data_IF_777647740257
#
_entry.id   IF_777647740257
#
_cell.length_a   1.000
_cell.length_b   1.000
_cell.length_c   1.000
_cell.angle_alpha   90.00
_cell.angle_beta   90.00
_cell.angle_gamma   90.00
#
_symmetry.space_group_name_H-M   'P 1'
#
loop_
_entity.id
_entity.type
_entity.pdbx_description
1 polymer ?
#
# COMPACT_ATOMS: atom_id res chain seq x y z
N UNK A 1 7.45 11.38 -9.43
CA UNK A 1 8.32 10.54 -9.05
C UNK A 1 8.40 9.99 -7.63
N UNK A 2 7.35 9.31 -7.14
CA UNK A 2 7.79 8.51 -5.73
C UNK A 2 8.50 7.27 -5.94
N UNK A 3 9.41 6.76 -4.76
CA UNK A 3 10.28 5.92 -4.62
C UNK A 3 11.59 6.66 -4.27
N UNK A 4 11.84 7.53 -4.01
CA UNK A 4 12.64 8.33 -3.13
C UNK A 4 13.14 8.00 -1.47
N UNK A 5 14.75 8.07 -0.97
CA UNK A 5 14.87 6.99 -0.23
C UNK A 5 14.57 8.31 0.87
N UNK A 6 13.71 7.82 2.44
CA UNK A 6 12.75 8.42 3.08
C UNK A 6 13.07 9.37 4.36
N UNK A 7 12.70 10.10 4.42
CA UNK A 7 12.67 11.03 5.85
C UNK A 7 11.67 10.38 6.76
N UNK A 8 12.08 10.00 7.79
CA UNK A 8 10.61 9.50 8.70
C UNK A 8 10.36 10.88 9.29
N UNK A 9 8.52 10.80 9.16
CA UNK A 9 8.40 11.74 9.32
C UNK A 9 8.50 12.52 10.82
N UNK A 10 8.04 13.41 11.34
CA UNK A 10 7.98 14.09 12.62
C UNK A 10 6.49 13.47 13.74
N UNK A 11 6.87 13.34 14.75
CA UNK A 11 5.56 12.26 15.23
C UNK A 11 4.38 13.10 15.01
N UNK A 12 4.12 14.50 15.02
CA UNK A 12 3.33 15.89 14.85
C UNK A 12 2.88 15.73 13.49
N UNK A 13 3.37 15.69 12.08
CA UNK A 13 3.02 14.75 10.94
C UNK A 13 1.60 13.95 10.94
N UNK A 14 1.04 13.79 9.63
CA UNK A 14 0.09 12.98 9.13
C UNK A 14 0.74 11.56 9.43
N UNK A 15 0.14 10.51 9.90
CA UNK A 15 0.81 8.91 9.20
C UNK A 15 1.17 8.86 7.86
N UNK A 16 1.83 8.24 7.37
CA UNK A 16 1.61 7.48 6.28
C UNK A 16 0.76 6.75 6.30
N UNK A 17 0.19 6.39 5.00
CA UNK A 17 -0.91 5.42 4.30
C UNK A 17 -0.38 4.60 3.97
N UNK A 18 -1.12 3.40 4.26
CA UNK A 18 -0.50 1.94 3.69
C UNK A 18 -1.57 1.78 2.75
N UNK A 19 -0.80 0.68 1.37
CA UNK A 19 -2.13 0.64 0.47
C UNK A 19 -1.73 -0.93 -0.11
N UNK A 20 -2.07 -1.21 -1.29
CA UNK A 20 -1.73 -2.56 -2.64
C UNK A 20 -1.54 -1.49 -3.60
N UNK A 21 -0.98 -1.69 -4.42
CA UNK A 21 -0.60 -1.22 -6.20
C UNK A 21 0.18 -2.59 -7.04
N UNK A 22 -1.04 -3.09 -7.56
CA UNK A 22 -0.35 -4.06 -8.75
C UNK A 22 -0.09 -5.38 -7.95
N UNK A 23 -0.86 -5.39 -6.58
CA UNK A 23 -0.19 -6.63 -5.65
C UNK A 23 0.84 -6.56 -5.14
N UNK A 24 1.31 -5.24 -4.77
CA UNK A 24 2.48 -4.84 -3.96
C UNK A 24 2.58 -3.83 -3.09
N UNK A 25 2.79 -4.08 -1.83
CA UNK A 25 2.34 -3.24 -0.62
C UNK A 25 3.20 -1.63 -1.26
N UNK A 26 2.65 -0.70 -0.57
CA UNK A 26 3.12 0.61 -1.01
C UNK A 26 2.74 1.37 0.00
N UNK A 27 3.89 2.30 1.01
CA UNK A 27 3.73 3.52 1.66
C UNK A 27 3.27 4.60 1.12
N UNK A 28 2.59 5.44 1.30
CA UNK A 28 2.18 6.71 0.46
C UNK A 28 2.46 8.35 1.80
N UNK A 29 3.64 8.59 1.36
CA UNK A 29 4.13 9.91 2.16
C UNK A 29 3.14 10.89 2.79
N UNK A 30 3.14 11.55 3.86
CA UNK A 30 1.84 12.71 3.85
C UNK A 30 1.69 13.52 3.37
N UNK A 31 2.91 14.36 2.47
CA UNK A 31 2.85 15.37 1.39
C UNK A 31 2.17 14.78 0.14
N UNK A 32 2.30 13.54 -0.04
CA UNK A 32 1.80 13.43 -1.47
C UNK A 32 0.22 12.60 -1.04
N UNK A 33 -0.05 12.46 0.28
CA UNK A 33 -1.51 12.76 0.70
C UNK A 33 -1.99 13.66 0.66
N UNK A 34 -1.83 15.06 0.90
CA UNK A 34 -1.93 16.39 0.80
C UNK A 34 -2.28 16.40 -0.60
N UNK A 35 -1.31 16.73 -1.50
CA UNK A 35 -0.43 17.43 -2.79
C UNK A 35 -1.94 16.56 -3.82
N UNK A 36 -2.25 15.02 -3.91
CA UNK A 36 -2.88 14.13 -4.81
C UNK A 36 -3.94 13.98 -3.87
N UNK A 37 -4.87 14.22 -3.86
CA UNK A 37 -6.61 13.66 -3.52
C UNK A 37 -6.97 12.38 -3.86
N UNK A 38 -6.68 12.14 -5.27
CA UNK A 38 -6.91 11.19 -5.76
C UNK A 38 -5.74 9.89 -6.06
N UNK A 39 -4.93 10.29 -4.66
CA UNK A 39 -3.84 9.10 -4.59
C UNK A 39 -4.24 7.67 -4.72
N UNK A 40 -5.58 6.96 -4.11
CA UNK A 40 -6.21 6.19 -3.68
C UNK A 40 -6.76 5.99 -5.12
N UNK A 41 -6.96 6.36 -6.44
CA UNK A 41 -7.35 5.50 -6.98
C UNK A 41 -6.93 4.83 -8.43
N UNK A 42 -5.41 4.59 -7.86
CA UNK A 42 -4.36 3.93 -8.29
C UNK A 42 -4.44 2.51 -7.74
N UNK A 43 -4.75 2.64 -6.37
CA UNK A 43 -4.71 1.33 -5.52
C UNK A 43 -5.79 0.57 -5.76
N UNK A 44 -5.11 -0.82 -5.30
CA UNK A 44 -6.04 -2.51 -5.52
C UNK A 44 -7.25 -1.93 -4.43
N UNK A 45 -8.31 -2.37 -4.64
CA UNK A 45 -9.55 -2.57 -4.23
C UNK A 45 -9.50 -3.37 -3.80
N UNK A 46 -10.23 -3.84 -2.46
CA UNK A 46 -11.08 -5.15 -1.47
C UNK A 46 -12.12 -5.43 -3.01
N UNK A 47 -12.00 -6.90 -3.28
CA UNK A 47 -13.44 -7.45 -4.34
C UNK A 47 -14.30 -7.49 -3.59
N UNK A 48 -14.85 -7.67 -1.76
CA UNK A 48 -15.65 -7.47 -1.43
C UNK A 48 -16.07 -6.33 -0.83
N UNK A 49 -15.56 -5.19 -0.36
CA UNK A 49 -16.34 -3.66 0.41
C UNK A 49 -15.92 -3.05 -0.59
N UNK A 50 -14.93 -2.77 -1.51
CA UNK A 50 -14.25 -1.59 -2.54
C UNK A 50 -13.30 -1.02 -1.78
N UNK A 51 -13.06 -1.07 -0.40
CA UNK A 51 -11.97 0.15 0.06
C UNK A 51 -10.69 -0.94 -0.20
N UNK A 52 -9.92 0.36 0.04
CA UNK A 52 -8.02 0.48 -0.69
C UNK A 52 -7.34 0.25 0.65
N UNK A 53 -8.43 -0.09 1.84
CA UNK A 53 -7.31 -0.01 3.06
C UNK A 53 -6.71 -1.68 3.15
N UNK A 54 -5.56 -1.95 2.26
CA UNK A 54 -5.15 -3.20 2.04
C UNK A 54 -3.66 -3.47 2.37
N UNK A 55 -3.27 -4.48 2.90
CA UNK A 55 -2.12 -4.41 3.47
C UNK A 55 -1.57 -5.74 3.34
N UNK A 56 -0.45 -6.15 2.92
CA UNK A 56 0.34 -7.36 2.44
C UNK A 56 1.44 -7.38 4.00
N UNK A 57 1.05 -9.41 4.58
CA UNK A 57 1.37 -9.54 5.48
C UNK A 57 1.47 -10.99 5.26
N UNK A 58 2.71 -11.35 5.05
CA UNK A 58 3.22 -13.17 5.12
C UNK A 58 2.50 -13.10 3.89
N UNK A 59 2.75 -12.69 2.55
CA UNK A 59 2.25 -13.20 1.06
C UNK A 59 0.97 -12.29 1.12
N UNK A 60 -0.33 -12.59 1.45
CA UNK A 60 -1.34 -12.36 1.90
C UNK A 60 -1.55 -10.53 2.02
N UNK A 61 -2.68 -10.85 0.92
CA UNK A 61 -3.69 -9.23 0.93
C UNK A 61 -4.56 -9.52 2.04
N UNK A 62 -4.65 -8.12 3.11
CA UNK A 62 -5.73 -8.55 3.78
C UNK A 62 -6.26 -6.90 3.86
N UNK A 63 -7.86 -7.00 3.36
CA UNK A 63 -8.67 -5.70 3.66
C UNK A 63 -8.62 -5.14 5.44
N UNK A 64 -8.33 -4.22 5.62
CA UNK A 64 -8.55 -3.89 6.98
C UNK A 64 -10.08 -2.99 7.58
N UNK A 65 -10.75 -3.28 6.43
CA UNK A 65 -12.29 -2.85 6.50
C UNK A 65 -12.89 -3.79 6.86
N UNK A 66 -12.90 -5.02 6.18
CA UNK A 66 -14.04 -5.87 6.36
C UNK A 66 -13.04 -7.21 6.72
N UNK A 67 -12.16 -7.40 6.30
CA UNK A 67 -11.15 -8.67 7.45
C UNK A 67 -11.03 -9.27 5.93
N UNK A 68 -11.55 -9.24 5.34
CA UNK A 68 -11.06 -10.51 3.78
C UNK A 68 -9.68 -10.70 3.71
N UNK A 69 -9.11 -11.55 3.64
CA UNK A 69 -7.61 -11.98 2.84
C UNK A 69 -7.52 -12.93 1.78
N UNK A 70 -6.73 -12.82 0.84
CA UNK A 70 -6.37 -13.53 0.24
C UNK A 70 -4.76 -13.61 -0.68
N UNK A 71 -4.48 -15.06 -1.05
CA UNK A 71 -3.12 -14.87 -1.65
C UNK A 71 -2.74 -13.41 -2.62
N UNK A 72 -1.12 -13.06 -2.03
CA UNK A 72 -0.77 -12.12 -2.56
C UNK A 72 -0.10 -12.76 -3.54
N UNK A 73 0.12 -11.31 -4.85
CA UNK A 73 1.14 -12.17 -5.29
C UNK A 73 2.84 -12.28 -4.91
N UNK A 74 3.41 -13.69 -5.94
CA UNK A 74 4.52 -13.98 -5.13
C UNK A 74 5.67 -13.02 -5.29
N UNK A 75 6.18 -12.65 -4.38
CA UNK A 75 7.49 -11.29 -4.14
C UNK A 75 8.30 -11.74 -5.93
N UNK A 76 8.13 -11.49 -7.28
CA UNK A 76 8.80 -11.91 -8.34
C UNK A 76 10.44 -10.93 -8.13
N UNK A 77 10.64 -10.44 -6.91
CA UNK A 77 11.68 -9.09 -6.39
C UNK A 77 12.79 -10.22 -6.25
N UNK A 78 12.29 -11.35 -5.51
CA UNK A 78 13.26 -12.09 -5.03
C UNK A 78 13.50 -13.90 -5.98
N UNK A 79 12.77 -13.76 -7.15
CA UNK A 79 13.09 -14.83 -7.66
C UNK A 79 14.29 -14.53 -9.23
N UNK A 80 14.53 -13.21 -9.31
CA UNK A 80 15.10 -12.64 -10.63
C UNK A 80 16.67 -12.21 -9.58
N UNK A 81 17.02 -12.55 -8.65
CA UNK A 81 18.80 -12.56 -8.23
C UNK A 81 19.17 -13.91 -7.65
N UNK A 82 18.89 -14.92 -8.20
CA UNK A 82 19.39 -16.66 -8.13
C UNK A 82 19.97 -16.83 -9.57
#
# INVERSE_FOLDING_TARGET
MCGRPTYDPDKKERPWSRGVLEGRQVLICPICQIERPDWTDALDRCETCGSTRLSIMLGEVICRQCGQARAGKPDEGRLAQR
#
